data_IF_764810488671
#
_entry.id   IF_764810488671
#
_cell.length_a   1.000
_cell.length_b   1.000
_cell.length_c   1.000
_cell.angle_alpha   90.00
_cell.angle_beta   90.00
_cell.angle_gamma   90.00
#
_symmetry.space_group_name_H-M   'P 1'
#
loop_
_entity.id
_entity.type
_entity.pdbx_description
1 polymer ?
#
# COMPACT_ATOMS: atom_id res chain seq x y z
N UNK A 1 -17.15 7.34 9.34
CA UNK A 1 -16.54 7.31 7.62
C UNK A 1 -15.03 7.60 7.92
N UNK A 2 -14.19 6.71 7.76
CA UNK A 2 -12.52 6.33 7.60
C UNK A 2 -12.61 7.55 6.68
N UNK A 3 -12.41 8.79 6.78
CA UNK A 3 -12.19 9.55 4.98
C UNK A 3 -10.63 8.89 4.53
N UNK A 4 -10.94 9.02 2.95
CA UNK A 4 -10.13 8.52 2.16
C UNK A 4 -9.06 9.88 2.47
N UNK A 5 -7.51 9.41 2.00
CA UNK A 5 -6.12 10.51 1.71
C UNK A 5 -6.69 11.25 0.49
N UNK A 6 -6.27 12.10 0.62
CA UNK A 6 -6.56 13.53 -0.95
C UNK A 6 -5.44 13.94 -1.33
N UNK A 7 -4.94 14.69 -2.20
CA UNK A 7 -3.56 15.35 -2.75
C UNK A 7 -4.48 16.64 -3.16
N UNK A 8 -4.02 17.73 -1.88
CA UNK A 8 -3.77 18.97 -2.57
C UNK A 8 -3.76 19.73 -3.70
N UNK A 9 -3.65 21.11 -4.01
CA UNK A 9 -3.43 21.83 -5.24
C UNK A 9 -1.44 22.06 -5.00
N UNK A 10 -1.16 21.81 -3.72
CA UNK A 10 0.06 22.21 -3.16
C UNK A 10 0.91 20.82 -3.25
N UNK A 11 0.10 19.53 -3.83
CA UNK A 11 0.74 18.36 -3.79
C UNK A 11 1.08 17.87 -2.38
N UNK A 12 0.50 18.13 -1.44
CA UNK A 12 0.41 17.73 -0.02
C UNK A 12 -0.60 16.59 -0.03
N UNK A 13 -0.22 15.25 0.59
CA UNK A 13 -1.54 14.30 0.76
C UNK A 13 -2.27 14.45 1.83
N UNK A 14 -2.93 14.87 2.14
CA UNK A 14 -4.01 15.13 3.86
C UNK A 14 -4.93 14.30 3.89
N UNK A 15 -5.69 13.80 5.06
CA UNK A 15 -6.57 12.99 5.20
C UNK A 15 -6.44 12.59 6.80
N UNK A 16 -6.99 11.10 6.89
CA UNK A 16 -7.63 10.47 8.73
C UNK A 16 -6.09 10.57 8.99
N UNK A 17 -5.20 10.13 8.13
CA UNK A 17 -4.14 9.63 8.98
C UNK A 17 -2.75 10.68 9.04
N UNK A 18 -2.15 10.82 9.89
CA UNK A 18 -1.64 11.92 10.69
C UNK A 18 -0.28 11.81 9.43
N UNK A 19 0.14 12.69 8.82
CA UNK A 19 1.78 12.79 8.14
C UNK A 19 2.77 13.88 8.28
N UNK A 20 3.87 13.36 8.31
CA UNK A 20 4.19 14.41 8.87
C UNK A 20 5.04 15.03 7.16
N UNK A 21 5.13 16.34 6.84
CA UNK A 21 5.61 16.76 5.92
C UNK A 21 7.12 17.33 6.16
N UNK A 22 8.08 17.07 5.25
CA UNK A 22 8.87 18.11 5.15
C UNK A 22 8.90 19.48 4.70
N UNK A 23 9.09 20.03 5.44
CA UNK A 23 9.27 21.33 5.26
C UNK A 23 10.61 22.72 5.17
N UNK A 24 10.87 23.95 4.49
CA UNK A 24 10.25 23.54 2.92
C UNK A 24 10.01 22.09 1.95
N UNK A 25 9.34 21.51 1.41
CA UNK A 25 9.81 20.41 0.32
C UNK A 25 10.98 21.05 -0.99
N UNK A 26 11.56 20.04 -0.51
CA UNK A 26 13.21 20.46 -1.92
C UNK A 26 12.15 20.61 -3.01
N UNK A 27 13.37 22.23 -3.70
CA UNK A 27 12.88 22.43 -5.03
C UNK A 27 13.55 22.34 -5.89
N UNK A 28 13.41 21.98 -7.68
CA UNK A 28 14.46 21.75 -8.29
C UNK A 28 14.65 20.54 -8.99
N UNK A 29 14.27 19.71 -8.31
CA UNK A 29 14.47 17.85 -8.91
C UNK A 29 14.73 17.75 -9.79
N UNK A 30 13.73 18.18 -10.90
CA UNK A 30 12.58 18.11 -12.07
C UNK A 30 11.92 18.30 -12.30
N UNK A 31 11.34 18.30 -13.48
CA UNK A 31 9.81 17.72 -14.02
C UNK A 31 9.53 16.31 -14.25
N UNK A 32 8.13 16.50 -14.06
CA UNK A 32 7.64 15.16 -14.87
C UNK A 32 7.82 15.12 -16.14
N UNK A 33 8.37 13.80 -16.91
CA UNK A 33 8.29 13.38 -18.40
C UNK A 33 7.00 13.85 -19.04
N UNK A 34 6.90 14.23 -19.90
CA UNK A 34 5.21 14.35 -21.13
C UNK A 34 4.48 12.75 -20.60
N UNK A 35 4.90 12.11 -20.05
CA UNK A 35 4.21 10.64 -20.19
C UNK A 35 3.37 10.76 -18.81
N UNK A 36 2.19 9.65 -18.80
CA UNK A 36 1.40 9.53 -17.89
C UNK A 36 2.30 8.81 -16.92
N UNK A 37 1.84 9.01 -15.31
CA UNK A 37 2.69 8.11 -14.47
C UNK A 37 2.08 6.52 -14.71
N UNK A 38 3.36 6.12 -14.20
CA UNK A 38 2.92 4.07 -14.67
C UNK A 38 2.73 3.84 -13.02
N UNK A 39 3.42 4.00 -12.16
CA UNK A 39 2.69 3.38 -11.02
C UNK A 39 3.45 4.00 -9.38
N UNK A 40 3.60 2.96 -8.29
CA UNK A 40 4.83 3.00 -7.45
C UNK A 40 5.42 2.56 -7.06
N UNK A 41 6.66 2.08 -6.74
CA UNK A 41 7.66 1.47 -6.66
C UNK A 41 7.89 1.66 -5.24
N UNK A 42 7.91 0.03 -4.74
CA UNK A 42 8.52 -0.08 -3.30
C UNK A 42 9.61 -0.55 -3.50
N UNK A 43 10.10 0.14 -2.07
CA UNK A 43 11.31 0.33 -1.87
C UNK A 43 11.89 -0.03 -0.38
N UNK A 44 12.86 -0.41 -0.03
CA UNK A 44 12.98 -0.39 1.30
C UNK A 44 14.69 0.20 1.97
N UNK A 45 14.15 0.62 2.96
CA UNK A 45 15.37 1.78 3.42
C UNK A 45 17.09 1.36 3.63
N UNK A 46 16.50 0.09 4.24
CA UNK A 46 18.06 0.11 4.85
C UNK A 46 18.56 0.75 5.93
N UNK A 47 17.15 0.85 7.07
CA UNK A 47 17.61 1.31 8.40
C UNK A 47 15.86 2.01 8.53
N UNK A 48 16.09 3.03 9.39
CA UNK A 48 14.98 3.59 10.47
C UNK A 48 14.79 4.55 9.93
N UNK A 49 13.41 5.30 9.68
CA UNK A 49 12.81 6.49 9.51
C UNK A 49 13.03 7.74 10.28
N UNK A 50 13.92 8.40 10.36
CA UNK A 50 13.89 9.36 11.46
C UNK A 50 14.49 10.50 10.72
N UNK A 51 14.57 11.73 11.66
CA UNK A 51 15.18 12.99 11.26
C UNK A 51 16.69 12.82 9.94
N UNK A 52 17.35 11.81 10.85
CA UNK A 52 18.87 11.98 9.71
C UNK A 52 18.22 11.37 8.70
N UNK A 53 17.61 10.27 8.34
CA UNK A 53 17.04 9.90 7.19
C UNK A 53 16.54 10.68 6.43
N UNK A 54 15.48 11.80 7.09
CA UNK A 54 14.78 13.02 5.99
C UNK A 54 16.08 14.02 5.39
N UNK A 55 16.94 14.08 6.34
CA UNK A 55 17.77 14.91 5.80
C UNK A 55 18.61 14.40 4.85
N UNK A 56 19.19 13.38 5.00
CA UNK A 56 19.61 12.59 4.00
C UNK A 56 18.98 12.71 2.39
N UNK A 57 18.15 12.03 2.28
CA UNK A 57 17.20 12.47 1.23
C UNK A 57 16.73 14.37 1.19
N UNK A 58 17.11 14.82 1.50
CA UNK A 58 16.95 16.51 1.27
C UNK A 58 18.72 17.07 0.97
N UNK A 59 19.38 16.10 0.70
CA UNK A 59 20.81 16.53 0.42
C UNK A 59 21.03 16.22 -0.83
N UNK A 60 21.37 17.42 -1.40
CA UNK A 60 21.42 17.34 -2.84
C UNK A 60 22.51 16.85 -3.29
N UNK A 61 23.76 16.53 -2.80
CA UNK A 61 25.15 15.94 -2.55
C UNK A 61 24.68 14.50 -2.02
N UNK A 62 23.65 13.81 -1.72
CA UNK A 62 23.88 12.30 -1.55
C UNK A 62 22.65 12.11 -2.92
N UNK A 63 22.00 12.84 -3.52
CA UNK A 63 21.68 12.45 -4.80
C UNK A 63 20.61 11.22 -4.61
N UNK A 64 19.91 11.16 -3.57
CA UNK A 64 18.81 10.46 -3.70
C UNK A 64 17.59 11.08 -2.76
N UNK A 65 16.60 10.23 -3.21
CA UNK A 65 15.12 11.00 -2.59
C UNK A 65 14.14 9.77 -2.48
N UNK A 66 13.03 10.26 -1.85
CA UNK A 66 11.59 9.28 -2.48
C UNK A 66 10.93 10.38 -2.05
N UNK A 67 9.44 10.44 -2.80
CA UNK A 67 7.60 10.47 -2.11
C UNK A 67 7.44 10.52 -1.33
N UNK A 68 7.77 9.67 -0.75
CA UNK A 68 7.17 9.20 1.15
C UNK A 68 8.11 7.93 1.10
N UNK A 69 8.18 8.19 2.91
CA UNK A 69 9.33 7.22 3.90
C UNK A 69 7.95 6.85 4.76
N UNK A 70 7.88 5.37 5.03
CA UNK A 70 6.96 4.37 6.05
C UNK A 70 7.39 3.72 7.42
N UNK A 71 7.63 4.59 8.62
CA UNK A 71 8.31 3.96 9.88
C UNK A 71 7.79 2.09 9.93
N UNK A 72 8.07 1.82 10.52
CA UNK A 72 7.29 -0.06 11.06
C UNK A 72 6.21 0.23 11.90
N UNK A 73 6.19 1.50 12.46
CA UNK A 73 4.46 1.66 13.19
C UNK A 73 3.55 2.50 12.57
N UNK A 74 3.98 2.45 11.53
CA UNK A 74 2.99 3.17 9.93
C UNK A 74 3.02 4.67 10.44
N UNK A 75 4.20 5.16 10.69
CA UNK A 75 4.23 6.97 10.61
C UNK A 75 4.54 6.95 9.19
N UNK A 76 3.90 8.26 8.55
CA UNK A 76 4.11 8.40 7.15
C UNK A 76 5.15 10.31 7.45
N UNK A 77 5.81 10.26 6.33
CA UNK A 77 6.41 10.92 5.95
C UNK A 77 6.48 11.25 4.56
N UNK A 78 6.01 12.65 4.27
CA UNK A 78 5.75 12.85 2.32
C UNK A 78 7.38 14.06 2.61
N UNK A 79 7.84 13.48 1.88
CA UNK A 79 9.13 14.21 1.51
C UNK A 79 9.23 14.94 0.64
N UNK A 80 8.30 14.87 -0.57
CA UNK A 80 8.60 15.98 -2.00
C UNK A 80 6.93 15.92 -2.19
N UNK A 81 6.53 17.08 -2.63
CA UNK A 81 5.52 17.44 -3.23
C UNK A 81 4.68 16.44 -4.28
N UNK A 82 3.50 16.22 -4.70
CA UNK A 82 3.01 15.57 -5.52
C UNK A 82 2.43 16.36 -6.66
N UNK A 83 2.35 15.72 -8.09
CA UNK A 83 2.34 16.58 -9.10
C UNK A 83 2.58 18.09 -9.25
N UNK A 84 3.32 18.58 -8.94
CA UNK A 84 4.55 20.07 -8.96
C UNK A 84 5.37 20.27 -9.84
N UNK A 85 5.84 19.09 -10.57
CA UNK A 85 6.79 19.16 -11.37
C UNK A 85 8.25 18.64 -10.52
N UNK A 86 7.99 18.01 -9.33
CA UNK A 86 9.34 17.28 -8.75
C UNK A 86 8.85 15.91 -8.55
N UNK A 87 10.44 15.36 -9.23
CA UNK A 87 10.59 14.15 -8.84
C UNK A 87 11.58 13.53 -8.01
N UNK A 88 11.34 12.24 -7.49
CA UNK A 88 12.34 11.66 -6.27
C UNK A 88 13.18 11.17 -7.15
N UNK A 89 14.30 11.11 -6.56
CA UNK A 89 15.61 10.21 -7.49
C UNK A 89 16.07 9.28 -6.47
N UNK A 90 15.21 7.87 -7.14
CA UNK A 90 14.92 6.81 -6.43
C UNK A 90 15.25 5.80 -7.46
N UNK A 91 14.68 5.48 -8.59
CA UNK A 91 14.74 4.81 -10.01
C UNK A 91 15.49 5.51 -11.17
N UNK A 92 16.30 6.18 -10.68
CA UNK A 92 17.27 6.54 -12.29
C UNK A 92 16.25 6.63 -13.35
N UNK A 93 16.32 5.75 -14.55
CA UNK A 93 15.42 5.67 -16.01
C UNK A 93 13.80 5.77 -15.12
N UNK A 94 13.35 5.14 -14.24
CA UNK A 94 12.06 5.62 -13.69
C UNK A 94 11.85 6.79 -13.17
N UNK A 95 12.64 7.59 -12.92
CA UNK A 95 12.84 8.90 -11.48
C UNK A 95 10.99 9.49 -12.10
N UNK A 96 11.38 9.87 -13.83
CA UNK A 96 10.15 10.39 -14.27
C UNK A 96 8.35 10.14 -14.77
N UNK A 97 8.74 8.92 -13.94
CA UNK A 97 7.40 7.87 -14.14
C UNK A 97 6.55 7.45 -13.33
N UNK A 98 7.34 6.97 -12.36
CA UNK A 98 6.91 6.30 -10.98
C UNK A 98 7.19 6.91 -9.75
N UNK A 99 6.06 6.68 -8.96
CA UNK A 99 6.49 7.62 -7.30
C UNK A 99 7.36 6.10 -6.51
N UNK A 100 8.15 7.06 -5.76
CA UNK A 100 8.91 6.08 -4.61
C UNK A 100 8.28 6.33 -3.27
N UNK A 101 7.85 4.83 -2.70
CA UNK A 101 8.34 4.85 -1.13
C UNK A 101 8.58 4.28 -0.40
N UNK A 102 9.74 4.82 0.40
CA UNK A 102 10.74 4.02 1.37
C UNK A 102 10.41 3.38 2.55
N UNK A 103 10.06 2.01 2.89
CA UNK A 103 9.64 1.18 3.99
C UNK A 103 11.07 1.37 4.90
N UNK A 104 10.58 1.25 6.08
CA UNK A 104 11.97 1.09 6.72
C UNK A 104 11.90 -0.16 7.25
N UNK A 105 13.43 -0.76 8.04
CA UNK A 105 13.45 -2.16 7.59
C UNK A 105 14.18 -2.57 9.05
N UNK A 106 14.39 -1.84 9.97
CA UNK A 106 15.69 -1.56 11.44
C UNK A 106 16.99 -2.54 10.49
N UNK A 107 17.23 -2.34 9.81
CA UNK A 107 18.71 -2.09 8.54
C UNK A 107 18.85 -3.76 8.37
N UNK A 108 17.32 -4.56 8.46
CA UNK A 108 17.33 -5.69 7.93
C UNK A 108 16.10 -6.10 6.98
N UNK A 109 16.86 -5.88 5.70
CA UNK A 109 15.78 -6.32 4.58
C UNK A 109 14.87 -7.23 4.30
N UNK A 110 15.48 -8.69 4.76
CA UNK A 110 14.61 -9.64 5.01
C UNK A 110 13.09 -9.59 6.23
N UNK A 111 13.33 -8.81 6.97
CA UNK A 111 11.80 -8.35 7.96
C UNK A 111 11.18 -7.78 6.92
N UNK A 112 9.64 -8.83 7.15
CA UNK A 112 8.25 -8.09 6.71
C UNK A 112 8.28 -7.16 6.86
N UNK A 113 7.33 -6.67 5.98
CA UNK A 113 6.45 -5.26 6.44
C UNK A 113 5.77 -5.24 7.57
N UNK A 114 5.27 -4.42 8.64
CA UNK A 114 4.85 -4.52 9.84
C UNK A 114 3.16 -4.62 9.25
N UNK A 115 2.57 -4.85 9.94
CA UNK A 115 0.49 -4.45 9.80
C UNK A 115 0.74 -3.14 9.18
N UNK A 116 0.76 -2.25 10.24
CA UNK A 116 0.98 -0.44 9.89
C UNK A 116 1.11 -0.39 8.60
N UNK A 117 2.80 -0.78 8.70
CA UNK A 117 3.21 -0.38 7.41
C UNK A 117 2.40 -0.83 5.95
N UNK A 118 2.27 -2.05 6.30
CA UNK A 118 0.95 -2.48 4.97
C UNK A 118 -0.11 -1.36 5.07
N UNK A 119 -0.89 -0.71 5.63
CA UNK A 119 -1.95 0.03 5.86
C UNK A 119 -1.58 1.31 5.23
N UNK A 120 -0.25 1.59 5.61
CA UNK A 120 -0.06 3.29 5.33
C UNK A 120 0.43 2.94 3.90
N UNK A 121 0.46 1.82 3.39
CA UNK A 121 1.04 1.95 2.48
C UNK A 121 -0.15 1.89 0.96
N UNK A 122 -1.08 0.96 1.99
CA UNK A 122 -2.71 1.11 0.72
C UNK A 122 -3.04 2.24 0.87
N UNK A 123 -2.85 2.83 1.53
CA UNK A 123 -3.31 4.52 1.59
C UNK A 123 -2.96 5.47 0.99
N UNK A 124 -1.59 4.79 1.04
CA UNK A 124 -0.61 5.95 -0.14
C UNK A 124 -0.94 5.50 -1.96
N UNK A 125 -0.81 4.04 -1.75
CA UNK A 125 -1.04 3.71 -3.23
C UNK A 125 -2.29 3.74 -3.70
N UNK A 126 -3.51 3.33 -3.10
CA UNK A 126 -4.53 4.19 -3.43
C UNK A 126 -4.86 5.41 -3.70
N UNK A 127 -4.73 6.67 -2.69
CA UNK A 127 -4.12 7.84 -3.45
C UNK A 127 -3.97 8.16 -4.51
N UNK A 128 -2.82 7.80 -4.60
CA UNK A 128 -1.89 8.04 -6.00
C UNK A 128 -2.08 7.42 -7.24
N UNK A 129 -3.05 6.13 -6.72
CA UNK A 129 -3.17 5.09 -8.28
C UNK A 129 -4.77 6.36 -8.23
N UNK A 130 -5.36 6.58 -7.50
CA UNK A 130 -6.89 7.63 -8.02
C UNK A 130 -6.18 8.53 -8.02
N UNK A 131 -5.16 9.27 -7.68
CA UNK A 131 -4.62 10.68 -8.38
C UNK A 131 -4.16 10.77 -9.86
N UNK A 132 -3.04 9.79 -9.93
CA UNK A 132 -2.59 9.55 -11.41
C UNK A 132 -3.23 8.48 -12.59
N UNK A 133 -4.07 7.94 -12.18
CA UNK A 133 -4.81 6.94 -12.94
C UNK A 133 -4.44 5.71 -13.14
N UNK A 134 -3.48 5.17 -12.54
CA UNK A 134 -3.12 3.90 -12.80
C UNK A 134 -3.73 2.90 -12.32
N UNK A 135 -4.14 1.73 -12.52
CA UNK A 135 -4.57 0.36 -11.68
C UNK A 135 -4.05 -0.19 -10.86
N UNK A 136 -5.15 -0.40 -9.44
CA UNK A 136 -4.71 -0.73 -8.58
C UNK A 136 -3.81 -2.31 -8.38
N UNK A 137 -2.64 -2.60 -9.28
CA UNK A 137 -2.81 -4.00 -9.42
C UNK A 137 -0.70 -4.47 -8.95
N UNK A 138 -0.36 -5.43 -8.88
CA UNK A 138 0.84 -5.61 -8.82
C UNK A 138 1.60 -5.88 -10.12
N UNK A 139 2.47 -5.11 -9.97
CA UNK A 139 4.13 -5.37 -11.37
C UNK A 139 4.84 -5.81 -10.86
N UNK A 140 5.56 -6.46 -12.03
CA UNK A 140 7.18 -6.83 -12.23
C UNK A 140 7.59 -6.40 -13.34
N UNK A 141 6.96 -5.33 -14.33
CA UNK A 141 7.49 -4.91 -15.35
C UNK A 141 7.23 -3.05 -15.28
N UNK A 142 8.41 -2.28 -16.57
CA UNK A 142 9.07 -1.22 -15.93
C UNK A 142 7.64 -0.52 -17.29
N UNK A 143 6.78 -1.51 -17.90
CA UNK A 143 6.43 -1.07 -18.99
C UNK A 143 4.80 -1.31 -18.69
N UNK A 144 4.34 -1.95 -17.78
CA UNK A 144 3.00 -2.11 -17.27
C UNK A 144 2.73 -1.55 -15.96
N UNK A 145 1.39 -0.18 -16.18
CA UNK A 145 1.19 0.36 -14.43
C UNK A 145 0.97 -0.69 -13.30
N UNK A 146 0.90 -0.21 -12.17
CA UNK A 146 0.60 -0.64 -11.10
C UNK A 146 1.67 -0.60 -9.80
N UNK A 147 1.77 -1.36 -8.95
CA UNK A 147 2.67 -1.31 -8.03
C UNK A 147 3.65 -2.13 -8.00
N UNK A 148 5.21 -1.96 -8.39
CA UNK A 148 6.24 -2.46 -8.78
C UNK A 148 7.00 -2.70 -7.17
N UNK A 149 8.79 -2.99 -7.90
CA UNK A 149 9.74 -3.55 -7.06
C UNK A 149 10.65 -2.48 -8.05
N UNK A 150 12.06 -2.00 -7.11
CA UNK A 150 12.97 -1.13 -7.64
C UNK A 150 13.87 -2.26 -8.87
N UNK A 151 14.04 -3.79 -8.46
CA UNK A 151 14.56 -4.42 -9.01
C UNK A 151 14.29 -4.60 -10.34
N UNK A 152 12.44 -4.26 -10.44
CA UNK A 152 11.98 -4.70 -12.06
C UNK A 152 12.74 -3.82 -12.76
N UNK A 153 13.41 -2.67 -12.53
CA UNK A 153 13.75 -1.77 -13.45
C UNK A 153 15.32 -2.92 -14.19
N UNK A 154 16.03 -3.41 -13.34
CA UNK A 154 17.09 -3.95 -13.62
C UNK A 154 18.11 -2.92 -13.81
N UNK A 155 19.40 -2.71 -14.71
CA UNK A 155 20.37 -2.32 -14.72
C UNK A 155 20.08 -0.36 -15.63
N UNK A 156 19.08 -0.34 -16.11
CA UNK A 156 18.35 1.14 -16.48
C UNK A 156 18.07 1.37 -14.79
N UNK A 157 17.42 1.04 -14.07
CA UNK A 157 16.96 1.52 -12.48
C UNK A 157 18.31 1.51 -11.47
N UNK A 158 19.66 0.89 -12.03
CA UNK A 158 20.69 1.28 -10.89
C UNK A 158 21.13 -0.37 -10.72
N UNK A 159 20.80 -1.48 -11.37
CA UNK A 159 20.70 -3.13 -11.05
C UNK A 159 20.74 -3.33 -9.75
N UNK A 160 20.09 -2.04 -8.92
CA UNK A 160 19.45 -2.54 -7.46
C UNK A 160 18.83 -3.95 -7.20
N UNK A 161 18.84 -4.49 -6.27
CA UNK A 161 18.41 -5.61 -5.65
C UNK A 161 16.57 -5.56 -4.74
N UNK A 162 16.40 -4.31 -4.01
CA UNK A 162 15.42 -3.53 -3.75
C UNK A 162 14.27 -4.20 -4.26
N UNK A 163 13.39 -4.89 -3.10
CA UNK A 163 12.90 -4.90 -1.74
C UNK A 163 13.84 -5.78 -1.02
N UNK A 164 14.71 -6.43 -1.52
CA UNK A 164 15.49 -7.69 -1.06
C UNK A 164 14.99 -8.73 -0.90
N UNK A 165 15.81 -10.23 -0.62
CA UNK A 165 15.28 -11.15 -0.77
C UNK A 165 14.31 -11.82 -0.03
N UNK A 166 13.43 -10.84 0.94
CA UNK A 166 12.32 -10.88 1.87
C UNK A 166 11.14 -11.13 1.41
N UNK A 167 10.09 -11.14 2.16
CA UNK A 167 8.95 -10.94 1.66
C UNK A 167 8.12 -10.13 1.33
N UNK A 168 8.61 -8.84 1.70
CA UNK A 168 8.09 -7.48 1.50
C UNK A 168 7.23 -7.58 -0.39
N UNK A 169 8.31 -8.12 -1.42
CA UNK A 169 7.84 -8.00 -2.73
C UNK A 169 6.54 -8.93 -2.82
N UNK A 170 6.35 -10.02 -1.96
CA UNK A 170 5.21 -10.85 -1.75
C UNK A 170 4.07 -10.12 -1.44
N UNK A 171 4.23 -9.15 -0.33
CA UNK A 171 3.53 -8.10 0.59
C UNK A 171 2.56 -7.47 -0.81
N UNK A 172 3.66 -6.48 -1.54
CA UNK A 172 2.40 -5.88 -2.64
C UNK A 172 0.89 -6.32 -2.77
N UNK A 173 0.77 -7.81 -3.11
CA UNK A 173 -0.43 -8.07 -2.87
C UNK A 173 -1.39 -8.01 -1.79
N UNK A 174 -0.81 -7.96 -1.00
CA UNK A 174 -1.41 -7.61 0.35
C UNK A 174 -2.25 -5.94 0.21
N UNK A 175 -1.10 -5.23 -0.01
CA UNK A 175 -1.51 -4.01 -0.25
C UNK A 175 -2.06 -3.74 -1.07
N UNK A 176 -2.30 -3.97 -2.38
CA UNK A 176 -3.19 -3.13 -3.27
C UNK A 176 -4.95 -4.14 -2.92
N UNK A 177 -4.83 -4.88 -2.08
CA UNK A 177 -5.94 -5.74 -1.71
C UNK A 177 -6.33 -4.82 -1.05
N UNK A 178 -5.41 -4.18 0.39
CA UNK A 178 -5.93 -3.67 1.14
C UNK A 178 -6.21 -2.07 0.20
N UNK A 179 -5.73 -1.83 -0.50
CA UNK A 179 -6.03 -0.28 -1.42
C UNK A 179 -7.42 -0.55 -2.24
N UNK A 180 -7.63 -1.25 -2.70
CA UNK A 180 -8.90 -1.69 -3.26
C UNK A 180 -10.32 -1.97 -2.15
N UNK A 181 -9.71 -2.32 -1.26
CA UNK A 181 -10.95 -1.93 -0.07
C UNK A 181 -11.09 -0.31 0.71
N UNK A 182 -10.69 0.16 0.39
CA UNK A 182 -9.90 1.94 0.88
C UNK A 182 -10.95 2.39 -0.01
N UNK A 183 -10.71 2.05 -1.46
CA UNK A 183 -11.45 2.64 -2.50
C UNK A 183 -12.49 2.15 -2.58
N UNK A 184 -13.45 1.02 -2.21
CA UNK A 184 -14.42 0.19 -2.84
C UNK A 184 -15.00 0.29 -1.28
N UNK A 185 -14.37 1.37 -0.22
CA UNK A 185 -15.18 1.70 1.25
C UNK A 185 -15.17 0.35 2.53
N UNK A 186 -14.43 -0.39 1.44
CA UNK A 186 -14.34 -2.07 2.46
C UNK A 186 -13.48 -2.16 3.39
N UNK A 187 -13.86 -2.81 4.81
CA UNK A 187 -12.75 -2.71 5.81
C UNK A 187 -12.73 -4.21 6.18
N UNK A 188 -11.65 -4.68 6.52
CA UNK A 188 -11.10 -5.92 7.20
C UNK A 188 -12.05 -6.12 8.60
N UNK A 189 -12.84 -7.08 8.83
CA UNK A 189 -13.31 -7.72 10.11
C UNK A 189 -12.60 -8.72 10.33
N UNK A 190 -12.39 -8.73 11.93
CA UNK A 190 -11.88 -10.42 12.17
C UNK A 190 -12.96 -10.62 13.47
N UNK A 191 -13.25 -12.20 13.25
CA UNK A 191 -14.16 -12.76 13.87
C UNK A 191 -13.62 -13.25 15.56
N UNK A 192 -14.34 -12.66 16.52
CA UNK A 192 -14.49 -12.98 17.52
C UNK A 192 -14.79 -14.43 18.49
N UNK A 193 -15.34 -15.21 17.01
CA UNK A 193 -15.85 -16.25 17.55
C UNK A 193 -17.63 -15.97 17.77
N UNK A 194 -18.10 -15.07 18.06
CA UNK A 194 -19.18 -14.66 18.82
C UNK A 194 -20.28 -15.09 17.74
N UNK A 195 -20.03 -14.13 16.16
CA UNK A 195 -21.15 -13.97 15.40
C UNK A 195 -21.07 -15.16 13.78
N UNK A 196 -22.11 -15.49 13.36
CA UNK A 196 -22.27 -15.86 11.98
C UNK A 196 -22.31 -15.33 11.24
N UNK A 197 -22.10 -15.92 9.96
CA UNK A 197 -21.93 -15.19 8.86
C UNK A 197 -23.06 -14.40 8.04
N UNK A 198 -24.49 -15.08 8.89
CA UNK A 198 -25.94 -14.67 8.30
C UNK A 198 -25.91 -13.05 9.73
N UNK A 199 -25.41 -13.43 11.06
CA UNK A 199 -25.92 -12.51 11.60
C UNK A 199 -24.87 -11.32 11.51
N UNK A 200 -23.76 -11.13 11.11
CA UNK A 200 -22.78 -10.57 10.74
C UNK A 200 -23.30 -9.44 9.39
N UNK A 201 -23.74 -10.40 8.49
CA UNK A 201 -24.66 -9.50 7.53
C UNK A 201 -25.77 -8.74 7.75
N UNK A 202 -26.45 -9.43 8.29
CA UNK A 202 -27.46 -8.61 9.22
C UNK A 202 -27.21 -7.64 9.41
N UNK A 203 -26.08 -7.51 10.80
CA UNK A 203 -25.89 -6.21 11.53
C UNK A 203 -25.53 -5.52 10.13
N UNK A 204 -24.91 -5.91 9.14
CA UNK A 204 -23.85 -4.77 8.47
C UNK A 204 -25.36 -4.15 7.50
N UNK A 205 -26.45 -4.82 7.00
CA UNK A 205 -27.45 -4.62 6.05
C UNK A 205 -27.03 -5.09 4.95
N UNK A 206 -26.38 -5.92 4.22
CA UNK A 206 -25.74 -6.53 3.20
C UNK A 206 -26.26 -8.30 3.44
N UNK A 207 -25.79 -8.64 2.45
CA UNK A 207 -25.98 -10.11 2.20
C UNK A 207 -24.26 -10.82 2.48
N UNK A 208 -24.74 -12.23 3.06
CA UNK A 208 -23.94 -13.00 3.39
C UNK A 208 -22.73 -13.30 2.16
N UNK A 209 -23.47 -13.38 0.84
CA UNK A 209 -22.77 -13.81 -0.08
C UNK A 209 -21.49 -12.67 -0.81
N UNK A 210 -22.32 -11.67 -0.22
CA UNK A 210 -21.53 -10.45 -0.82
C UNK A 210 -20.67 -10.03 0.15
N UNK A 211 -20.50 -10.72 1.31
CA UNK A 211 -18.99 -10.27 2.31
C UNK A 211 -18.53 -11.23 1.88
N UNK A 212 -18.92 -12.72 1.42
CA UNK A 212 -17.63 -13.82 0.75
C UNK A 212 -17.39 -13.24 -0.49
N UNK A 213 -18.08 -12.67 -1.41
CA UNK A 213 -17.43 -12.07 -2.35
C UNK A 213 -16.25 -11.11 -2.14
N UNK A 214 -16.70 -10.40 -1.31
CA UNK A 214 -15.24 -9.16 -1.30
C UNK A 214 -14.76 -9.87 -0.57
N UNK A 215 -15.15 -10.75 0.44
CA UNK A 215 -13.34 -11.26 1.17
C UNK A 215 -12.56 -12.36 -0.01
N UNK A 216 -13.43 -12.78 -0.96
CA UNK A 216 -12.69 -13.54 -1.92
C UNK A 216 -11.42 -12.72 -2.95
N UNK A 217 -12.16 -11.57 -3.15
CA UNK A 217 -11.57 -10.90 -4.42
C UNK A 217 -10.33 -10.21 -3.41
N UNK A 218 -10.64 -10.03 -2.01
CA UNK A 218 -9.26 -9.40 -1.68
C UNK A 218 -8.32 -10.63 -0.78
N UNK A 219 -8.57 -11.96 -0.88
CA UNK A 219 -8.27 -13.34 0.29
C UNK A 219 -7.11 -14.03 -0.24
N UNK A 220 -6.31 -12.83 -0.94
CA UNK A 220 -4.70 -13.73 -1.36
C UNK A 220 -3.92 -13.21 -0.34
N UNK A 221 -4.11 -12.80 0.67
CA UNK A 221 -2.99 -12.49 1.56
C UNK A 221 -3.63 -13.13 3.20
N UNK A 222 -4.66 -13.19 3.67
CA UNK A 222 -5.31 -14.18 4.69
C UNK A 222 -5.69 -15.48 4.81
N UNK A 223 -5.14 -16.09 5.36
CA UNK A 223 -4.72 -17.25 5.74
C UNK A 223 -5.24 -18.12 4.66
N UNK A 224 -4.88 -19.00 4.92
CA UNK A 224 -5.94 -20.79 4.76
C UNK A 224 -6.70 -20.98 5.08
N UNK A 225 -7.25 -20.42 6.35
CA UNK A 225 -8.33 -20.80 6.71
C UNK A 225 -9.64 -19.77 6.54
N UNK A 226 -9.19 -18.36 6.24
CA UNK A 226 -10.71 -17.39 5.62
C UNK A 226 -10.97 -18.43 4.19
N UNK A 227 -9.86 -18.73 3.35
CA UNK A 227 -10.35 -18.95 2.00
C UNK A 227 -10.93 -21.08 2.15
N UNK A 228 -10.87 -21.47 3.31
CA UNK A 228 -10.77 -22.70 3.18
C UNK A 228 -12.10 -22.41 3.76
N UNK A 229 -13.23 -21.94 4.84
CA UNK A 229 -14.34 -21.33 5.19
C UNK A 229 -15.08 -20.89 4.37
N UNK A 230 -14.65 -19.80 3.58
CA UNK A 230 -15.03 -19.50 2.09
C UNK A 230 -15.41 -20.11 0.83
N UNK A 231 -14.76 -21.48 1.09
CA UNK A 231 -15.22 -22.65 -0.08
C UNK A 231 -15.79 -23.27 0.91
N UNK A 232 -15.85 -23.89 2.02
CA UNK A 232 -17.05 -24.55 2.80
C UNK A 232 -18.18 -24.26 3.04
N UNK A 233 -18.35 -22.80 2.87
CA UNK A 233 -19.77 -22.14 2.61
C UNK A 233 -20.08 -22.12 1.22
N UNK A 234 -19.24 -22.06 0.27
CA UNK A 234 -19.94 -21.98 -1.26
C UNK A 234 -20.21 -23.76 -1.32
N UNK A 235 -19.19 -24.57 -1.19
CA UNK A 235 -19.57 -26.03 -1.05
C UNK A 235 -20.57 -26.64 -0.32
N UNK A 236 -21.22 -26.17 0.66
CA UNK A 236 -22.39 -26.41 1.21
C UNK A 236 -22.40 -27.22 2.39
N UNK A 237 -20.39 -27.32 2.68
CA UNK A 237 -20.08 -28.11 3.62
C UNK A 237 -19.66 -27.14 5.37
N UNK A 238 -20.05 -26.02 5.20
CA UNK A 238 -19.64 -25.37 6.38
C UNK A 238 -21.39 -24.01 6.20
N UNK A 239 -22.05 -24.28 7.21
CA UNK A 239 -22.96 -23.58 7.50
C UNK A 239 -22.84 -21.99 7.79
N UNK A 240 -23.82 -21.18 7.07
CA UNK A 240 -23.03 -19.85 7.28
C UNK A 240 -24.21 -19.39 8.45
N UNK A 241 -25.14 -19.91 9.18
CA UNK A 241 -25.69 -19.69 10.30
C UNK A 241 -24.69 -20.38 11.71
N UNK A 242 -23.88 -20.74 11.32
CA UNK A 242 -22.77 -21.59 12.38
C UNK A 242 -21.86 -20.20 13.21
N UNK A 243 -20.84 -20.21 14.43
CA UNK A 243 -20.66 -19.45 14.50
C UNK A 243 -19.34 -19.05 13.53
N UNK A 244 -18.71 -18.40 13.37
CA UNK A 244 -17.56 -18.18 12.49
C UNK A 244 -16.34 -18.69 13.49
N UNK A 245 -15.09 -18.97 13.07
CA UNK A 245 -14.25 -19.26 14.22
C UNK A 245 -13.59 -17.80 14.46
N UNK A 246 -12.94 -18.21 15.40
CA UNK A 246 -12.34 -16.61 16.23
C UNK A 246 -10.72 -16.61 15.15
N UNK A 247 -10.61 -15.40 15.00
CA UNK A 247 -9.41 -14.70 14.26
C UNK A 247 -9.62 -14.74 12.48
N UNK A 248 -10.93 -15.07 11.93
CA UNK A 248 -11.46 -15.11 10.83
C UNK A 248 -11.29 -14.34 9.93
N UNK A 249 -10.68 -13.23 9.58
CA UNK A 249 -10.78 -12.25 8.77
C UNK A 249 -11.41 -12.16 7.49
N UNK A 250 -12.53 -11.35 7.24
CA UNK A 250 -13.28 -10.81 6.13
C UNK A 250 -13.05 -9.25 6.01
N UNK A 251 -13.66 -9.20 4.63
CA UNK A 251 -13.94 -8.17 4.09
C UNK A 251 -15.34 -7.53 3.74
N UNK A 252 -15.42 -6.43 4.75
CA UNK A 252 -17.14 -6.40 5.34
C UNK A 252 -17.36 -4.61 4.15
N UNK A 253 -18.28 -4.41 4.44
CA UNK A 253 -18.66 -2.80 3.66
C UNK A 253 -18.28 -1.89 4.89
N UNK A 254 -17.54 -0.68 5.18
CA UNK A 254 -17.51 0.36 5.49
C UNK A 254 -18.52 1.50 6.37
N UNK A 255 -18.54 1.57 7.45
CA UNK A 255 -19.85 1.90 8.03
C UNK A 255 -19.61 3.39 7.65
#
# INVERSE_FOLDING_TARGET
MTGMLEIGPDGRVTGPVAITYNSPFPTGNGSWGSGAMMGVVMHTMVGNLQPATVNLFNSSSAAVSAHFGIAQDGSVWQLGPIGKGWIAWAEMAGNETWYSIEHADDGNTENPLTDAQLTASAQLVEVLSRFAGFPLQVTDSVDIKGYGTHVMGGGAWGGHTCPGPGPRAGQRYEIISRAEAIRTGQVAWTSDGSLSLDALAAQLKTEASSILQMTAIHGGAFASDAAAYINGVFAGTTSPEAAMPAGLVLWVPGS
#
